data_IF_630959061433
#
_entry.id   IF_630959061433
#
_cell.length_a   1.000
_cell.length_b   1.000
_cell.length_c   1.000
_cell.angle_alpha   90.00
_cell.angle_beta   90.00
_cell.angle_gamma   90.00
#
_symmetry.space_group_name_H-M   'P 1'
#
loop_
_entity.id
_entity.type
_entity.pdbx_description
1 polymer ?
#
# COMPACT_ATOMS: atom_id res chain seq x y z
N UNK A 1 42.99 -4.23 -3.67
CA UNK A 1 42.54 -4.48 -2.19
C UNK A 1 41.19 -5.28 -2.52
N UNK A 2 41.01 -5.96 -1.70
CA UNK A 2 39.46 -6.95 -1.79
C UNK A 2 38.48 -6.04 -1.09
N UNK A 3 37.58 -5.53 -1.95
CA UNK A 3 36.21 -4.71 -1.43
C UNK A 3 35.46 -5.54 -0.80
N UNK A 4 35.41 -6.60 -0.78
CA UNK A 4 34.53 -7.80 0.10
C UNK A 4 35.48 -9.02 0.62
N UNK A 5 35.68 -8.89 1.75
CA UNK A 5 36.00 -9.79 2.63
C UNK A 5 34.95 -11.38 2.91
N UNK A 6 35.14 -11.79 2.21
CA UNK A 6 33.91 -13.48 1.57
C UNK A 6 34.78 -14.21 2.95
N UNK A 7 35.45 -14.31 3.71
CA UNK A 7 35.81 -15.09 4.48
C UNK A 7 35.09 -14.79 6.11
N UNK A 8 34.67 -13.68 6.13
CA UNK A 8 34.09 -13.06 7.13
C UNK A 8 32.78 -12.88 6.83
N UNK A 9 32.43 -12.85 5.59
CA UNK A 9 30.87 -12.99 5.09
C UNK A 9 30.40 -14.58 5.60
N UNK A 10 31.35 -15.58 5.53
CA UNK A 10 31.10 -16.39 5.43
C UNK A 10 30.65 -17.11 7.19
N UNK A 11 31.31 -16.39 8.04
CA UNK A 11 31.57 -16.66 9.59
C UNK A 11 29.94 -16.08 10.42
N UNK A 12 29.90 -14.64 9.28
CA UNK A 12 28.47 -13.88 9.75
C UNK A 12 26.98 -15.10 9.03
N UNK A 13 27.29 -15.66 7.98
CA UNK A 13 26.14 -16.27 7.79
C UNK A 13 25.85 -17.48 8.63
N UNK A 14 27.13 -18.40 8.74
CA UNK A 14 27.19 -19.21 9.80
C UNK A 14 26.79 -18.84 10.85
N UNK A 15 27.07 -17.88 11.57
CA UNK A 15 26.36 -17.36 13.26
C UNK A 15 24.91 -16.93 12.66
N UNK A 16 24.64 -16.24 11.96
CA UNK A 16 22.90 -15.84 11.42
C UNK A 16 22.79 -17.42 11.67
N UNK A 17 22.75 -18.29 10.71
CA UNK A 17 22.40 -19.69 10.00
C UNK A 17 21.95 -20.54 11.55
N UNK A 18 23.09 -20.36 12.88
CA UNK A 18 22.69 -21.12 14.09
C UNK A 18 21.96 -20.04 15.17
N UNK A 19 21.73 -19.15 14.98
CA UNK A 19 20.62 -18.30 15.63
C UNK A 19 20.09 -18.84 15.74
N UNK A 20 18.99 -18.83 17.10
CA UNK A 20 17.46 -19.54 17.12
C UNK A 20 16.71 -18.16 17.30
N UNK A 21 15.19 -18.23 16.01
CA UNK A 21 14.60 -17.16 15.90
C UNK A 21 13.00 -17.71 16.91
N UNK A 22 12.83 -16.75 17.54
CA UNK A 22 11.23 -17.12 17.73
C UNK A 22 10.38 -16.69 17.19
N UNK A 23 9.49 -17.62 16.26
CA UNK A 23 8.47 -17.13 15.63
C UNK A 23 7.31 -16.87 16.29
N UNK A 24 6.46 -15.82 16.70
CA UNK A 24 5.28 -15.41 17.67
C UNK A 24 4.13 -15.10 16.67
N UNK A 25 3.22 -16.42 16.58
CA UNK A 25 1.84 -15.85 15.82
C UNK A 25 1.30 -15.47 16.94
N UNK A 26 0.92 -14.31 16.53
CA UNK A 26 -0.38 -13.11 16.86
C UNK A 26 -1.55 -12.32 16.16
N UNK A 27 -2.80 -11.90 16.77
CA UNK A 27 -3.52 -11.31 15.91
C UNK A 27 -3.47 -10.13 15.63
N UNK A 28 -2.44 -9.32 16.47
CA UNK A 28 -2.33 -8.06 16.10
C UNK A 28 -0.59 -8.05 15.83
N UNK A 29 0.13 -7.53 14.81
CA UNK A 29 1.60 -7.64 15.18
C UNK A 29 1.70 -6.02 15.94
N UNK A 30 3.26 -6.08 16.80
CA UNK A 30 3.73 -5.09 17.77
C UNK A 30 4.11 -4.23 16.91
N UNK A 31 4.37 -3.08 17.61
CA UNK A 31 4.99 -1.68 16.99
C UNK A 31 5.87 -2.25 16.55
N UNK A 32 7.22 -1.23 15.94
CA UNK A 32 8.40 -2.05 15.15
C UNK A 32 9.57 -1.75 16.32
N UNK A 33 9.31 -1.03 17.14
CA UNK A 33 10.45 -0.77 18.27
C UNK A 33 10.71 -2.11 19.15
N UNK A 34 9.59 -3.04 18.88
CA UNK A 34 9.94 -4.61 19.50
C UNK A 34 10.43 -5.76 18.76
N UNK A 35 10.27 -5.74 17.86
CA UNK A 35 11.08 -6.37 16.51
C UNK A 35 13.04 -6.17 16.94
N UNK A 36 13.11 -7.65 17.52
CA UNK A 36 14.46 -7.85 17.54
C UNK A 36 14.75 -8.64 16.49
N UNK A 37 15.94 -8.66 16.31
CA UNK A 37 17.21 -10.31 15.40
C UNK A 37 16.54 -11.29 15.88
N UNK A 38 16.55 -11.67 16.66
CA UNK A 38 15.66 -13.01 17.74
C UNK A 38 14.40 -13.16 17.89
N UNK A 39 13.88 -12.19 17.43
CA UNK A 39 12.06 -12.75 17.21
C UNK A 39 11.39 -12.14 15.78
N UNK A 40 10.62 -13.02 15.38
CA UNK A 40 9.64 -13.56 13.99
C UNK A 40 8.02 -12.78 14.87
N UNK A 41 7.22 -12.08 13.86
CA UNK A 41 5.90 -12.73 14.02
C UNK A 41 4.97 -12.86 12.84
N UNK A 42 4.12 -13.71 12.86
CA UNK A 42 3.00 -14.13 11.80
C UNK A 42 1.80 -13.25 12.07
N UNK A 43 1.44 -12.69 11.41
CA UNK A 43 -0.06 -12.00 11.51
C UNK A 43 -0.69 -11.75 10.23
N UNK A 44 -1.99 -11.55 10.11
CA UNK A 44 -2.61 -11.00 9.18
C UNK A 44 -2.42 -9.76 9.13
N UNK A 45 -2.18 -9.25 7.41
CA UNK A 45 -1.92 -7.82 7.13
C UNK A 45 -2.47 -7.61 6.26
N UNK A 46 -2.30 -6.30 6.19
CA UNK A 46 -3.20 -5.30 4.57
C UNK A 46 -2.21 -4.77 4.02
N UNK A 47 -1.89 -4.86 2.95
CA UNK A 47 -0.84 -3.72 1.95
C UNK A 47 -1.71 -2.94 1.15
N UNK A 48 -1.48 -1.83 1.30
CA UNK A 48 -1.91 -0.57 -0.15
C UNK A 48 -0.64 -0.28 -0.52
N UNK A 49 -1.11 -0.19 -1.71
CA UNK A 49 0.24 0.32 -2.69
C UNK A 49 -0.45 1.41 -4.21
N UNK A 50 0.34 2.67 -3.92
CA UNK A 50 -0.33 3.88 -4.64
C UNK A 50 0.87 4.11 -5.66
N UNK A 51 1.00 3.61 -6.86
CA UNK A 51 1.95 3.96 -8.14
C UNK A 51 1.21 4.70 -9.00
N UNK A 52 2.38 5.75 -8.87
CA UNK A 52 1.88 7.14 -10.33
C UNK A 52 1.88 5.90 -11.55
N UNK A 53 1.06 6.69 -12.51
CA UNK A 53 1.12 5.81 -13.96
C UNK A 53 1.73 6.75 -15.22
N UNK A 54 2.99 6.66 -15.65
CA UNK A 54 4.10 6.63 -16.48
C UNK A 54 4.96 7.86 -16.09
N UNK A 55 4.89 7.69 -15.15
CA UNK A 55 5.87 8.82 -14.03
C UNK A 55 7.25 9.17 -14.53
N UNK A 56 7.90 8.05 -15.42
CA UNK A 56 9.09 8.57 -16.21
C UNK A 56 8.99 9.07 -17.90
N UNK A 57 7.77 8.75 -18.15
CA UNK A 57 7.28 10.13 -19.34
C UNK A 57 6.91 11.47 -18.63
N UNK A 58 6.06 11.70 -17.53
CA UNK A 58 6.35 12.83 -16.82
C UNK A 58 7.45 13.60 -16.57
N UNK A 59 8.41 12.98 -16.12
CA UNK A 59 9.69 13.66 -15.79
C UNK A 59 10.27 14.06 -17.25
N UNK A 60 10.42 13.42 -18.23
CA UNK A 60 10.86 12.87 -19.69
C UNK A 60 9.92 14.47 -20.20
N UNK A 61 8.70 14.75 -20.08
CA UNK A 61 8.16 15.72 -21.16
C UNK A 61 7.97 16.85 -20.54
N UNK A 62 7.66 17.32 -18.73
CA UNK A 62 7.62 18.46 -18.28
C UNK A 62 8.64 19.16 -17.14
N UNK A 63 8.16 20.14 -17.25
CA UNK A 63 8.78 21.21 -16.17
C UNK A 63 9.34 20.22 -14.64
N UNK A 64 10.98 20.22 -14.43
CA UNK A 64 11.11 19.95 -13.50
C UNK A 64 10.31 20.21 -12.28
N UNK A 65 9.93 21.78 -12.27
CA UNK A 65 9.93 21.93 -11.04
C UNK A 65 8.04 22.09 -10.72
N UNK A 66 7.10 21.94 -11.50
CA UNK A 66 6.27 21.45 -11.91
C UNK A 66 6.04 20.28 -11.53
N UNK A 67 6.84 19.08 -12.02
CA UNK A 67 6.86 17.43 -11.45
C UNK A 67 7.04 17.46 -10.28
N UNK A 68 8.25 18.70 -9.05
CA UNK A 68 8.48 18.50 -8.26
C UNK A 68 7.21 18.73 -7.35
N UNK A 69 6.91 19.82 -7.60
CA UNK A 69 5.68 20.09 -6.63
C UNK A 69 4.58 19.25 -6.91
N UNK A 70 4.19 18.53 -7.90
CA UNK A 70 3.21 17.79 -8.21
C UNK A 70 3.33 16.50 -7.40
N UNK A 71 4.30 16.32 -7.66
CA UNK A 71 4.83 15.01 -6.31
C UNK A 71 4.92 15.07 -5.13
N UNK A 72 5.00 16.17 -4.17
CA UNK A 72 5.26 16.63 -3.13
C UNK A 72 3.90 16.60 -2.89
N UNK A 73 2.59 17.28 -3.68
CA UNK A 73 1.58 17.85 -3.18
C UNK A 73 0.84 16.07 -3.58
N UNK A 74 0.87 15.32 -4.18
CA UNK A 74 0.65 13.59 -4.37
C UNK A 74 0.78 13.03 -3.35
N UNK A 75 2.49 13.10 -2.75
CA UNK A 75 2.72 12.41 -1.47
C UNK A 75 2.44 12.71 -0.41
N UNK A 76 2.11 14.12 0.11
CA UNK A 76 1.79 14.39 1.03
C UNK A 76 0.39 14.12 1.56
N UNK A 77 -0.40 14.22 0.35
CA UNK A 77 -1.89 13.51 0.83
C UNK A 77 -1.95 12.43 0.90
N UNK A 78 -1.56 11.85 0.20
CA UNK A 78 -1.67 10.12 0.06
C UNK A 78 -0.79 9.12 1.11
N UNK A 79 0.16 9.98 2.06
CA UNK A 79 0.39 9.98 3.46
C UNK A 79 -0.62 10.26 4.52
N UNK A 80 -1.29 11.34 4.50
CA UNK A 80 -2.19 12.06 5.14
C UNK A 80 -3.07 10.82 5.19
N UNK A 81 -3.94 10.58 4.09
CA UNK A 81 -5.23 9.34 3.67
C UNK A 81 -4.72 8.12 4.61
N UNK A 82 -3.50 7.44 4.43
CA UNK A 82 -3.17 6.21 4.53
C UNK A 82 -2.66 6.14 6.57
N UNK A 83 -2.30 7.13 7.10
CA UNK A 83 -1.60 7.48 8.58
C UNK A 83 -3.23 7.84 9.41
N UNK A 84 -3.92 8.20 8.76
CA UNK A 84 -5.22 8.07 9.68
C UNK A 84 -6.34 7.20 9.59
N UNK A 85 -6.76 6.88 10.92
CA UNK A 85 -8.04 5.87 11.00
C UNK A 85 -9.40 6.75 10.64
N UNK A 86 -10.34 6.22 10.54
CA UNK A 86 -11.96 6.67 10.13
C UNK A 86 -12.72 8.23 10.83
N UNK A 87 -11.80 8.29 12.33
CA UNK A 87 -11.90 9.36 13.35
C UNK A 87 -11.05 10.83 13.15
N UNK A 88 -9.88 10.56 12.06
CA UNK A 88 -9.10 11.29 11.67
C UNK A 88 -8.11 11.49 12.49
N UNK A 89 -7.64 10.36 13.73
CA UNK A 89 -6.53 10.18 14.43
C UNK A 89 -5.37 9.59 13.67
N UNK A 90 -4.57 9.20 14.73
CA UNK A 90 -3.14 8.14 13.91
C UNK A 90 -3.55 7.17 14.08
N UNK A 91 -3.36 5.95 13.01
CA UNK A 91 -4.43 4.65 13.29
C UNK A 91 -3.44 3.55 13.65
N UNK A 92 -3.93 3.59 14.48
CA UNK A 92 -3.04 2.31 15.40
C UNK A 92 -2.70 0.68 14.82
N UNK A 93 -3.37 0.66 13.56
CA UNK A 93 -3.15 -0.34 13.09
C UNK A 93 -1.90 -0.33 11.53
N UNK A 94 -1.54 0.78 11.65
CA UNK A 94 -0.42 1.50 10.64
C UNK A 94 0.69 0.65 11.52
N UNK A 95 1.39 -0.29 10.45
CA UNK A 95 2.72 -0.66 10.79
C UNK A 95 4.05 -0.15 10.05
N UNK A 96 3.90 0.09 8.53
CA UNK A 96 4.40 0.53 8.08
C UNK A 96 4.32 1.57 7.13
N UNK A 97 4.72 3.10 6.46
CA UNK A 97 4.51 3.67 5.50
C UNK A 97 5.62 4.16 5.13
N UNK A 98 5.84 4.02 3.73
CA UNK A 98 6.84 4.38 3.23
C UNK A 98 6.92 5.09 1.51
N UNK A 99 7.50 5.89 0.74
CA UNK A 99 7.28 6.39 -0.63
C UNK A 99 8.97 5.22 -0.80
N UNK A 100 8.82 4.59 -1.96
CA UNK A 100 9.87 4.14 -3.10
C UNK A 100 9.25 4.48 -4.34
N UNK A 101 10.32 5.04 -4.94
CA UNK A 101 9.84 5.75 -6.31
C UNK A 101 9.03 6.96 -6.37
N UNK A 102 8.19 6.50 -6.91
CA UNK A 102 6.92 7.36 -7.19
C UNK A 102 5.49 6.59 -6.73
N UNK A 103 5.68 5.19 -5.39
CA UNK A 103 5.03 4.87 -5.24
C UNK A 103 4.84 4.88 -3.64
N UNK A 104 4.00 5.31 -3.04
CA UNK A 104 3.53 5.60 -1.47
C UNK A 104 2.45 4.00 -1.59
N UNK A 105 2.98 3.48 -0.01
CA UNK A 105 2.59 2.53 0.40
C UNK A 105 2.45 2.41 1.69
N UNK A 106 1.56 1.30 1.95
CA UNK A 106 1.67 1.25 3.90
C UNK A 106 1.14 -0.10 4.10
N UNK A 107 1.57 -0.66 5.01
CA UNK A 107 1.19 -1.92 5.48
C UNK A 107 0.72 -1.91 7.30
N UNK A 108 -0.64 -2.87 7.19
CA UNK A 108 -1.63 -2.31 8.60
C UNK A 108 -1.53 -4.05 9.31
N UNK A 109 -1.51 -4.40 10.28
CA UNK A 109 -2.04 -5.02 11.11
C UNK A 109 -3.57 -5.23 11.09
N UNK A 110 -4.14 -6.43 10.18
CA UNK A 110 -5.61 -6.33 10.08
C UNK A 110 -6.52 -7.63 10.94
N UNK A 111 -6.41 -8.03 12.37
CA UNK A 111 -6.56 -8.96 13.05
C UNK A 111 -8.08 -8.84 12.63
N UNK A 112 -8.91 -8.27 12.40
CA UNK A 112 -10.54 -8.27 12.29
C UNK A 112 -11.20 -8.27 10.90
N UNK A 113 -12.04 -8.42 10.35
CA UNK A 113 -12.56 -7.93 9.03
C UNK A 113 -13.19 -6.84 9.34
N UNK A 114 -13.65 -6.06 10.16
CA UNK A 114 -13.52 -4.19 10.28
C UNK A 114 -12.39 -3.89 10.41
N UNK A 115 -11.10 -4.14 10.77
CA UNK A 115 -10.05 -3.76 10.45
C UNK A 115 -9.58 -3.91 9.17
N UNK A 116 -9.95 -4.86 8.26
CA UNK A 116 -9.69 -4.66 6.42
C UNK A 116 -10.45 -3.61 5.97
N UNK A 117 -11.91 -3.94 6.32
CA UNK A 117 -12.71 -2.53 6.02
C UNK A 117 -12.26 -1.53 5.64
N UNK A 118 -11.85 -1.21 6.84
CA UNK A 118 -11.53 0.27 7.46
C UNK A 118 -10.38 0.46 6.37
N UNK A 119 -9.44 -0.16 6.39
CA UNK A 119 -8.21 0.02 5.23
C UNK A 119 -8.23 0.05 4.06
N UNK A 120 -9.23 -0.88 3.69
CA UNK A 120 -9.57 -0.75 2.21
C UNK A 120 -10.38 0.44 1.42
N UNK A 121 -11.08 0.89 2.36
CA UNK A 121 -11.99 2.04 2.29
C UNK A 121 -11.15 3.22 2.03
N UNK A 122 -9.61 3.29 2.44
CA UNK A 122 -8.61 4.54 2.61
C UNK A 122 -8.35 4.32 0.82
N UNK A 123 -8.81 3.54 0.20
CA UNK A 123 -8.32 3.00 -1.17
C UNK A 123 -9.39 3.58 -2.12
N UNK A 124 -10.39 3.94 -1.66
CA UNK A 124 -12.31 4.57 -2.32
C UNK A 124 -11.44 6.30 -1.69
N UNK A 125 -10.69 6.21 -0.63
CA UNK A 125 -10.60 8.41 -0.46
C UNK A 125 -9.72 8.20 -1.15
N UNK A 126 -8.62 7.68 -1.88
CA UNK A 126 -7.42 8.26 -2.44
C UNK A 126 -7.44 7.54 -3.56
N UNK A 127 -8.66 7.07 -4.51
CA UNK A 127 -9.36 7.49 -5.56
C UNK A 127 -9.99 8.21 -5.97
N UNK A 128 -10.52 9.31 -4.60
CA UNK A 128 -11.41 10.07 -5.18
C UNK A 128 -10.55 11.38 -4.85
N UNK A 129 -9.61 11.26 -3.77
CA UNK A 129 -8.52 12.03 -4.26
C UNK A 129 -7.61 12.54 -5.29
N UNK A 130 -7.54 11.44 -6.25
CA UNK A 130 -6.96 11.85 -7.48
C UNK A 130 -7.95 12.69 -8.67
N UNK A 131 -9.36 12.99 -7.88
CA UNK A 131 -10.44 13.41 -8.89
C UNK A 131 -10.18 14.79 -8.72
N UNK A 132 -10.14 15.23 -6.97
CA UNK A 132 -9.91 16.50 -6.69
C UNK A 132 -8.21 17.22 -7.02
N UNK A 133 -7.26 16.28 -7.07
CA UNK A 133 -5.69 16.39 -7.14
C UNK A 133 -5.85 17.42 -8.91
N UNK A 134 -6.64 16.40 -9.50
CA UNK A 134 -6.29 16.24 -11.01
C UNK A 134 -6.84 17.74 -11.67
N UNK A 135 -8.12 17.96 -10.87
CA UNK A 135 -8.78 19.29 -10.58
C UNK A 135 -7.90 20.54 -10.62
N UNK A 136 -7.30 20.07 -9.46
CA UNK A 136 -6.22 21.24 -9.13
C UNK A 136 -5.19 21.60 -9.82
N UNK A 137 -4.37 20.28 -10.58
CA UNK A 137 -3.48 20.55 -11.43
C UNK A 137 -3.70 21.31 -12.62
N UNK A 138 -4.74 20.74 -12.92
CA UNK A 138 -5.65 21.17 -14.37
C UNK A 138 -5.77 23.11 -13.94
N UNK A 139 -6.93 23.17 -12.99
CA UNK A 139 -6.48 24.53 -12.97
C UNK A 139 -5.62 25.64 -13.23
N UNK A 140 -4.66 25.20 -12.25
CA UNK A 140 -3.02 25.48 -12.21
C UNK A 140 -2.24 25.28 -13.27
N UNK A 141 -2.72 24.67 -14.51
CA UNK A 141 -1.57 24.33 -15.97
C UNK A 141 -0.86 23.50 -15.50
N UNK A 142 -0.85 22.27 -14.40
CA UNK A 142 0.00 21.42 -14.33
C UNK A 142 -0.11 20.18 -15.50
N UNK A 143 0.61 19.17 -16.04
CA UNK A 143 -0.22 17.75 -16.00
C UNK A 143 -1.19 17.57 -15.01
N UNK A 144 -2.13 16.32 -15.52
CA UNK A 144 -2.75 15.35 -14.45
C UNK A 144 -2.10 14.01 -14.61
N UNK A 145 -2.06 13.52 -13.51
CA UNK A 145 -1.97 12.18 -13.35
C UNK A 145 -2.77 11.06 -13.02
N UNK A 146 -2.64 9.76 -13.42
CA UNK A 146 -3.38 8.25 -12.84
C UNK A 146 -2.44 7.72 -11.63
N UNK A 147 -3.01 6.97 -11.12
CA UNK A 147 -2.29 5.96 -10.48
C UNK A 147 -3.27 4.49 -10.03
N UNK A 148 -2.44 3.37 -10.22
CA UNK A 148 -2.66 2.13 -9.53
C UNK A 148 -2.93 2.35 -8.27
N UNK A 149 -3.89 1.84 -7.74
CA UNK A 149 -3.97 1.07 -6.28
C UNK A 149 -3.91 -0.12 -5.90
N UNK A 150 -3.49 -0.65 -5.50
CA UNK A 150 -3.28 -2.34 -5.03
C UNK A 150 -3.08 -2.76 -3.73
N UNK A 151 -4.39 -3.39 -3.34
CA UNK A 151 -4.78 -3.87 -2.20
C UNK A 151 -4.73 -5.14 -1.88
N UNK A 152 -4.19 -5.86 -0.91
CA UNK A 152 -3.93 -7.71 -0.59
C UNK A 152 -3.63 -7.90 0.90
N UNK A 153 -4.70 -8.64 1.36
CA UNK A 153 -5.00 -8.96 2.92
C UNK A 153 -4.41 -10.29 2.97
N UNK A 154 -3.43 -10.44 3.49
CA UNK A 154 -2.76 -12.45 3.40
C UNK A 154 -2.09 -12.49 4.97
N UNK A 155 -1.91 -13.64 5.45
CA UNK A 155 -0.86 -13.60 6.53
C UNK A 155 0.05 -13.51 5.93
N UNK A 156 1.42 -13.11 7.03
CA UNK A 156 3.04 -12.98 6.48
C UNK A 156 3.63 -13.00 7.51
N UNK A 157 4.98 -13.41 7.44
CA UNK A 157 5.69 -13.37 8.20
C UNK A 157 6.57 -11.86 8.08
N UNK A 158 6.93 -11.80 9.71
CA UNK A 158 7.39 -10.40 9.77
C UNK A 158 8.48 -10.07 10.39
N UNK A 159 10.09 -9.80 9.49
CA UNK A 159 11.20 -10.08 10.71
C UNK A 159 11.54 -8.62 10.43
N UNK A 160 12.48 -8.42 11.34
CA UNK A 160 13.60 -7.34 11.20
C UNK A 160 15.08 -8.30 10.86
N UNK A 161 15.32 -7.27 9.00
CA UNK A 161 16.37 -7.90 9.01
C UNK A 161 17.15 -6.30 8.48
N UNK A 162 18.58 -6.80 8.32
CA UNK A 162 19.77 -5.75 7.91
C UNK A 162 20.82 -6.49 8.90
N UNK A 163 21.67 -5.87 9.22
CA UNK A 163 22.74 -5.60 9.38
C UNK A 163 23.44 -4.88 10.88
N UNK A 164 23.16 -5.90 12.13
CA UNK A 164 23.74 -5.86 13.43
C UNK A 164 24.64 -4.82 13.41
N UNK A 165 24.86 -3.37 14.44
CA UNK A 165 25.34 -3.08 14.70
C UNK A 165 25.97 -2.04 13.55
N UNK A 166 25.62 -1.77 12.18
CA UNK A 166 25.36 -0.91 11.28
C UNK A 166 24.42 0.24 11.38
N UNK A 167 23.06 0.17 12.33
CA UNK A 167 21.71 1.26 11.85
C UNK A 167 21.49 0.68 10.30
N UNK A 168 22.27 -0.19 9.89
CA UNK A 168 20.78 -0.15 8.60
C UNK A 168 20.01 -1.52 8.19
N UNK A 169 18.91 -1.71 8.70
CA UNK A 169 17.92 -2.65 9.36
C UNK A 169 16.66 -1.87 8.75
N UNK A 170 15.48 -3.04 8.58
CA UNK A 170 14.13 -2.55 8.40
C UNK A 170 13.00 -3.87 8.34
N UNK A 171 12.07 -3.73 8.75
CA UNK A 171 10.57 -5.09 8.85
C UNK A 171 11.26 -5.33 7.26
N UNK A 172 10.86 -7.18 7.56
CA UNK A 172 10.93 -7.29 5.99
C UNK A 172 9.34 -8.02 5.68
N UNK A 173 8.83 -7.87 5.17
CA UNK A 173 7.33 -8.51 5.01
C UNK A 173 7.52 -10.49 4.03
N UNK A 174 7.20 -11.44 4.39
CA UNK A 174 7.38 -12.68 3.81
C UNK A 174 5.96 -12.90 3.49
N UNK A 175 5.23 -12.74 2.32
CA UNK A 175 4.19 -13.21 2.12
C UNK A 175 3.41 -12.64 0.76
N UNK A 176 2.23 -12.59 0.80
CA UNK A 176 1.70 -12.40 -0.38
C UNK A 176 1.13 -11.15 -0.15
N UNK A 177 0.63 -10.47 0.94
CA UNK A 177 0.06 -9.26 0.75
C UNK A 177 0.56 -8.20 0.38
N UNK A 178 1.91 -8.09 1.10
CA UNK A 178 2.66 -6.49 0.37
C UNK A 178 3.12 -6.99 -0.84
N UNK A 179 3.52 -8.20 -1.33
CA UNK A 179 4.32 -8.63 -2.60
C UNK A 179 2.84 -8.72 -3.84
N UNK A 180 1.65 -9.15 -3.40
CA UNK A 180 0.60 -8.60 -4.44
C UNK A 180 0.40 -7.29 -4.77
N UNK A 181 -0.19 -6.83 -3.39
CA UNK A 181 -0.51 -5.38 -3.46
C UNK A 181 0.61 -4.23 -3.71
N UNK A 182 1.86 -4.56 -4.04
CA UNK A 182 2.97 -4.25 -5.06
C UNK A 182 2.24 -4.31 -6.56
N UNK A 183 2.24 -5.51 -6.80
CA UNK A 183 2.11 -5.92 -8.23
C UNK A 183 0.87 -5.53 -8.64
N UNK A 184 -0.35 -5.45 -7.92
CA UNK A 184 -1.28 -5.02 -8.22
C UNK A 184 -1.66 -3.37 -8.61
N UNK A 185 -0.67 -2.75 -7.63
CA UNK A 185 -0.49 -1.16 -8.12
C UNK A 185 -0.30 -1.09 -9.08
N UNK A 186 0.89 -2.06 -10.12
CA UNK A 186 0.77 -1.91 -11.46
C UNK A 186 -0.03 -2.46 -12.20
N UNK A 187 -0.74 -2.87 -12.28
CA UNK A 187 -1.79 -3.12 -12.73
C UNK A 187 -3.26 -1.71 -13.30
N UNK A 188 -3.53 -1.28 -11.93
CA UNK A 188 -4.94 -0.18 -12.12
C UNK A 188 -3.81 0.78 -13.48
N UNK A 189 -5.55 0.97 -13.17
CA UNK A 189 -5.47 2.14 -14.37
C UNK A 189 -4.25 1.83 -16.19
N UNK A 190 -3.79 0.58 -16.18
CA UNK A 190 -3.23 0.27 -16.98
C UNK A 190 -4.25 -0.81 -18.08
N UNK A 191 -4.16 -0.64 -19.40
CA UNK A 191 -4.69 -1.34 -20.20
C UNK A 191 -6.14 -1.63 -20.36
N UNK A 192 -6.79 -0.48 -20.15
CA UNK A 192 -8.13 -0.02 -20.03
C UNK A 192 -8.67 -0.97 -18.71
N UNK A 193 -7.84 -1.59 -17.53
CA UNK A 193 -8.31 -1.82 -16.31
C UNK A 193 -8.59 -0.22 -15.39
N UNK A 194 -9.29 -0.73 -14.22
CA UNK A 194 -10.18 -0.04 -13.24
C UNK A 194 -9.08 0.61 -12.25
N UNK A 195 -8.96 1.82 -11.45
CA UNK A 195 -7.75 2.24 -10.18
C UNK A 195 -7.60 1.11 -9.32
N UNK A 196 -8.34 0.51 -8.80
CA UNK A 196 -8.46 0.26 -7.54
C UNK A 196 -8.27 -1.76 -7.90
N UNK A 197 -7.29 -2.41 -7.24
CA UNK A 197 -6.96 -3.63 -7.40
C UNK A 197 -7.09 -4.55 -6.60
N UNK A 198 -7.84 -5.53 -5.73
CA UNK A 198 -7.75 -5.98 -4.95
C UNK A 198 -7.53 -7.62 -4.92
N UNK A 199 -6.89 -8.24 -4.00
CA UNK A 199 -6.84 -9.55 -3.92
C UNK A 199 -8.26 -10.15 -3.88
N UNK A 200 -8.21 -11.77 -3.72
CA UNK A 200 -9.55 -12.26 -3.11
C UNK A 200 -10.13 -12.39 -1.86
N UNK A 201 -8.97 -12.11 -1.28
CA UNK A 201 -8.47 -12.00 0.27
C UNK A 201 -9.46 -10.87 1.00
N UNK A 202 -9.52 -9.65 0.30
CA UNK A 202 -9.38 -8.37 0.77
C UNK A 202 -10.82 -8.43 -0.09
N UNK A 203 -11.13 -8.10 -1.78
CA UNK A 203 -12.44 -8.55 -1.94
C UNK A 203 -13.76 -9.28 -1.18
N UNK A 204 -13.11 -10.74 -0.57
CA UNK A 204 -14.07 -11.25 0.19
C UNK A 204 -14.69 -10.67 1.38
N UNK A 205 -13.79 -9.75 1.96
CA UNK A 205 -13.72 -8.96 3.59
C UNK A 205 -14.60 -7.44 3.25
N UNK A 206 -14.34 -6.97 2.06
CA UNK A 206 -14.19 -5.59 1.94
C UNK A 206 -16.38 -6.01 1.46
N UNK A 207 -16.17 -6.71 0.33
CA UNK A 207 -17.76 -7.01 -0.08
C UNK A 207 -19.24 -7.49 1.09
N UNK A 208 -18.26 -8.48 2.59
CA UNK A 208 -19.44 -8.61 2.92
C UNK A 208 -19.73 -7.49 3.99
N UNK A 209 -18.81 -5.98 4.08
CA UNK A 209 -19.39 -5.66 4.64
C UNK A 209 -20.06 -4.18 3.90
N UNK A 210 -19.74 -4.24 2.61
CA UNK A 210 -20.03 -2.61 1.74
C UNK A 210 -21.53 -3.10 1.29
N UNK A 211 -21.91 -4.73 1.35
CA UNK A 211 -23.16 -5.02 0.25
C UNK A 211 -24.17 -4.63 1.85
N UNK A 212 -24.04 -4.46 3.20
CA UNK A 212 -24.91 -4.05 4.41
C UNK A 212 -25.31 -2.68 4.19
N UNK A 213 -24.20 -1.70 3.69
CA UNK A 213 -24.45 -0.23 2.98
C UNK A 213 -25.02 0.00 1.58
N UNK A 214 -24.81 -0.99 0.66
CA UNK A 214 -25.26 -0.78 -0.48
C UNK A 214 -25.34 -2.60 -1.35
N UNK A 215 -26.41 -2.66 -1.09
CA UNK A 215 -26.83 -4.77 -1.03
C UNK A 215 -26.80 -4.57 -2.99
N UNK A 216 -26.45 -3.32 -3.69
CA UNK A 216 -25.71 -3.86 -5.02
C UNK A 216 -24.29 -3.85 -5.45
N UNK A 217 -23.84 -3.68 -4.43
CA UNK A 217 -22.20 -3.37 -4.61
C UNK A 217 -21.14 -4.42 -5.26
N UNK A 218 -21.73 -5.29 -5.31
CA UNK A 218 -20.82 -6.37 -5.86
C UNK A 218 -20.97 -6.12 -7.71
N UNK A 219 -21.39 -5.30 -8.20
CA UNK A 219 -21.61 -5.16 -9.07
C UNK A 219 -21.11 -4.10 -9.49
N UNK A 220 -20.39 -3.29 -8.68
CA UNK A 220 -19.09 -2.50 -8.66
C UNK A 220 -17.66 -3.10 -9.12
N UNK A 221 -17.27 -4.44 -9.14
CA UNK A 221 -16.34 -4.47 -9.25
C UNK A 221 -16.44 -5.93 -10.48
N UNK A 222 -15.61 -5.71 -10.91
CA UNK A 222 -15.01 -7.27 -12.06
C UNK A 222 -13.99 -8.12 -11.95
N UNK A 223 -14.56 -9.34 -11.85
CA UNK A 223 -13.29 -10.87 -11.47
C UNK A 223 -12.50 -10.67 -12.76
N UNK A 224 -11.03 -10.46 -12.06
CA UNK A 224 -9.96 -10.98 -13.37
C UNK A 224 -9.54 -11.97 -12.86
N UNK A 225 -8.49 -12.93 -13.93
CA UNK A 225 -7.83 -13.62 -13.30
C UNK A 225 -6.29 -13.94 -14.38
N UNK A 226 -5.18 -13.92 -13.45
CA UNK A 226 -4.21 -13.96 -14.28
C UNK A 226 -3.21 -15.36 -13.53
N UNK A 227 -2.51 -16.28 -14.21
CA UNK A 227 -1.68 -17.42 -13.95
C UNK A 227 -0.47 -17.03 -12.92
N UNK A 228 0.01 -16.32 -12.72
CA UNK A 228 0.86 -15.62 -11.42
C UNK A 228 -0.13 -15.11 -9.97
N UNK A 229 -1.08 -14.27 -10.64
CA UNK A 229 -2.30 -13.78 -9.14
C UNK A 229 -2.71 -14.33 -8.88
N UNK A 230 -3.36 -15.35 -9.61
CA UNK A 230 -4.48 -15.63 -8.86
C UNK A 230 -5.72 -14.75 -9.26
N UNK A 231 -6.84 -14.95 -8.72
CA UNK A 231 -8.21 -14.17 -9.10
C UNK A 231 -7.98 -12.92 -8.08
N UNK A 232 -8.55 -12.05 -8.80
CA UNK A 232 -8.36 -10.40 -8.42
C UNK A 232 -9.73 -9.53 -8.81
N UNK A 233 -9.73 -8.62 -8.09
CA UNK A 233 -11.05 -7.52 -8.24
C UNK A 233 -10.48 -6.57 -8.96
N UNK A 234 -11.28 -5.95 -9.37
CA UNK A 234 -10.95 -4.34 -10.29
C UNK A 234 -12.15 -3.68 -10.09
N UNK A 235 -12.08 -2.67 -9.36
CA UNK A 235 -13.01 -1.37 -9.33
C UNK A 235 -12.41 0.17 -9.35
N UNK A 236 -13.58 0.92 -9.75
CA UNK A 236 -13.62 2.46 -9.53
C UNK A 236 -14.48 3.08 -8.39
N UNK A 237 -14.43 2.50 -7.14
CA UNK A 237 -14.95 3.05 -6.21
C UNK A 237 -14.17 4.30 -5.55
N UNK A 238 -15.69 5.32 -5.49
CA UNK A 238 -15.56 6.92 -4.83
C UNK A 238 -16.49 6.98 -3.70
N UNK A 239 -15.89 7.95 -2.78
CA UNK A 239 -16.49 8.68 -1.61
C UNK A 239 -17.94 9.67 -2.02
N UNK A 240 -18.59 9.30 -2.12
CA UNK A 240 -19.81 10.09 -3.06
C UNK A 240 -20.00 11.97 -2.24
N UNK A 241 -19.83 11.61 -1.05
CA UNK A 241 -19.83 12.94 -0.78
C UNK A 241 -18.49 13.94 -0.64
N UNK A 242 -17.34 13.21 -0.63
CA UNK A 242 -16.10 13.67 -1.21
C UNK A 242 -16.35 14.11 -3.03
N UNK A 243 -16.67 13.46 -3.51
CA UNK A 243 -16.96 13.76 -4.84
C UNK A 243 -17.93 14.63 -5.48
N UNK A 244 -19.46 14.59 -4.30
CA UNK A 244 -19.89 15.75 -4.77
C UNK A 244 -19.35 17.34 -4.01
N UNK A 245 -18.37 17.46 -3.01
CA UNK A 245 -18.16 18.32 -2.64
C UNK A 245 -16.98 19.31 -3.69
N UNK A 246 -16.27 18.31 -4.47
CA UNK A 246 -15.40 18.27 -5.55
C UNK A 246 -16.17 18.81 -6.70
N UNK A 247 -17.32 18.14 -7.12
CA UNK A 247 -18.35 18.71 -8.47
C UNK A 247 -18.93 20.23 -8.18
N UNK A 248 -18.74 20.21 -6.60
CA UNK A 248 -19.68 21.65 -5.91
C UNK A 248 -18.67 22.86 -6.14
N UNK A 249 -17.65 22.78 -6.38
CA UNK A 249 -15.92 23.55 -6.31
C UNK A 249 -15.81 23.68 -5.44
N UNK A 250 -15.87 22.60 -4.51
CA UNK A 250 -14.33 22.45 -3.57
C UNK A 250 -14.86 23.59 -2.42
N UNK A 251 -16.12 24.21 -2.54
CA UNK A 251 -16.29 25.24 -1.40
C UNK A 251 -17.10 24.75 -0.10
#
# INVERSE_FOLDING_TARGET
>A
MAIYDYTKGKERIEAILKDDVDVIEQDRLPKESEFTFDNAYESWVTGIFVDIRNSTKLFSQEDKNKVSRLIRAFTSEIIEILRLDNQGKPDDNLREIGIRGDCVYAVYTTPLKDDIYEIESKAAYINTFMKMLNKLLDDAGYPTVKVGLGISTAQELVVKAGRRNIGINNLVWIGSAVTKASKFSGLGNKDGMQSLVFSSCSYSNFIDRLKKESPNAESWFTECHDPELGTYYIADIVIDDFRSWIDAGMK
#
